data_IF_209626728296
#
_entry.id   IF_209626728296
#
_cell.length_a   1.000
_cell.length_b   1.000
_cell.length_c   1.000
_cell.angle_alpha   90.00
_cell.angle_beta   90.00
_cell.angle_gamma   90.00
#
_symmetry.space_group_name_H-M   'P 1'
#
loop_
_entity.id
_entity.type
_entity.pdbx_description
1 polymer ?
#
# COMPACT_ATOMS: atom_id res chain seq x y z
N UNK A 1 13.95 10.25 -11.49
CA UNK A 1 14.16 9.24 -11.22
C UNK A 1 12.36 8.83 -11.95
N UNK A 2 12.31 7.96 -13.04
CA UNK A 2 11.43 7.66 -13.96
C UNK A 2 10.43 6.87 -13.40
N UNK A 3 9.34 6.71 -12.73
CA UNK A 3 8.05 5.94 -12.35
C UNK A 3 8.24 5.20 -13.61
N UNK A 4 8.34 3.60 -13.30
CA UNK A 4 7.85 2.52 -14.10
C UNK A 4 6.75 2.22 -13.87
N UNK A 5 5.91 2.98 -13.48
CA UNK A 5 4.42 2.92 -13.54
C UNK A 5 3.74 2.61 -14.99
N UNK A 6 4.21 2.49 -16.13
CA UNK A 6 4.11 3.05 -17.37
C UNK A 6 4.25 1.63 -17.89
N UNK A 7 5.16 0.69 -17.60
CA UNK A 7 5.49 -0.88 -18.41
C UNK A 7 4.67 -1.70 -17.91
N UNK A 8 4.26 -2.04 -16.78
CA UNK A 8 3.54 -2.90 -16.13
C UNK A 8 1.34 -2.33 -16.73
N UNK A 9 1.41 -1.09 -16.42
CA UNK A 9 0.22 -0.68 -17.04
C UNK A 9 -0.12 -1.20 -18.23
N UNK A 10 1.10 -0.96 -19.23
CA UNK A 10 1.07 -1.39 -20.71
C UNK A 10 0.87 -2.45 -21.51
N UNK A 11 1.48 -3.26 -20.28
CA UNK A 11 1.79 -4.82 -20.78
C UNK A 11 0.70 -5.44 -19.88
N UNK A 12 -0.25 -4.72 -19.27
CA UNK A 12 -1.46 -5.84 -18.54
C UNK A 12 -2.80 -5.36 -19.38
N UNK A 13 -2.68 -3.82 -19.79
CA UNK A 13 -3.13 -3.80 -21.29
C UNK A 13 -3.35 -4.12 -22.53
N UNK A 14 -2.18 -4.67 -22.70
CA UNK A 14 -1.60 -5.16 -23.95
C UNK A 14 -2.29 -6.47 -23.87
N UNK A 15 -2.03 -7.31 -22.81
CA UNK A 15 -2.24 -8.66 -22.62
C UNK A 15 -3.93 -8.90 -22.51
N UNK A 16 -4.75 -7.93 -21.94
CA UNK A 16 -5.83 -7.89 -21.57
C UNK A 16 -6.27 -7.41 -23.58
N UNK A 17 -5.81 -6.36 -24.49
CA UNK A 17 -6.66 -6.11 -25.51
C UNK A 17 -6.25 -6.86 -26.60
N UNK A 18 -5.17 -8.06 -26.40
CA UNK A 18 -4.69 -9.02 -27.27
C UNK A 18 -5.49 -10.21 -26.94
N UNK A 19 -6.38 -10.41 -25.94
CA UNK A 19 -7.54 -11.88 -25.93
C UNK A 19 -8.53 -11.54 -26.46
N UNK A 20 -9.22 -12.88 -27.13
CA UNK A 20 -10.34 -13.08 -28.06
C UNK A 20 -11.32 -11.99 -27.20
N UNK A 21 -12.52 -11.37 -27.92
CA UNK A 21 -13.66 -10.91 -27.87
C UNK A 21 -13.96 -11.50 -26.51
N UNK A 22 -14.97 -12.77 -26.59
CA UNK A 22 -15.49 -13.53 -25.71
C UNK A 22 -14.47 -13.57 -24.20
N UNK A 23 -13.14 -14.05 -24.11
CA UNK A 23 -12.09 -13.52 -23.24
C UNK A 23 -12.25 -12.26 -22.64
N UNK A 24 -12.48 -11.00 -23.19
CA UNK A 24 -12.46 -9.66 -22.62
C UNK A 24 -13.76 -9.75 -22.12
N UNK A 25 -15.00 -9.95 -22.66
CA UNK A 25 -16.44 -10.24 -22.18
C UNK A 25 -16.74 -10.48 -20.96
N UNK A 26 -16.11 -11.79 -20.31
CA UNK A 26 -15.52 -12.76 -19.60
C UNK A 26 -14.72 -12.11 -18.18
N UNK A 27 -14.03 -11.42 -18.55
CA UNK A 27 -12.63 -10.77 -17.34
C UNK A 27 -13.57 -9.52 -17.28
N UNK A 28 -14.39 -8.46 -17.95
CA UNK A 28 -15.13 -7.46 -17.41
C UNK A 28 -16.53 -7.78 -17.30
N UNK A 29 -17.16 -8.94 -17.13
CA UNK A 29 -17.92 -9.45 -16.33
C UNK A 29 -17.91 -10.12 -14.64
N UNK A 30 -16.43 -10.56 -14.95
CA UNK A 30 -16.27 -11.04 -13.74
C UNK A 30 -15.35 -9.42 -12.56
N UNK A 31 -15.13 -8.55 -13.37
CA UNK A 31 -14.54 -6.93 -12.89
C UNK A 31 -16.10 -6.30 -12.34
N UNK A 32 -17.28 -6.32 -13.52
CA UNK A 32 -18.50 -6.21 -12.49
C UNK A 32 -18.93 -7.24 -11.63
N UNK A 33 -18.56 -8.19 -11.22
CA UNK A 33 -19.09 -9.22 -10.45
C UNK A 33 -18.71 -9.31 -9.06
N UNK A 34 -16.54 -8.37 -9.51
CA UNK A 34 -16.30 -8.06 -8.01
C UNK A 34 -16.99 -6.74 -7.43
N UNK A 35 -16.93 -5.99 -8.32
CA UNK A 35 -17.74 -4.53 -7.72
C UNK A 35 -18.98 -4.54 -7.72
N UNK A 36 -19.72 -5.71 -8.18
CA UNK A 36 -21.39 -6.16 -7.26
C UNK A 36 -21.48 -6.74 -6.13
N UNK A 37 -20.06 -7.72 -5.75
CA UNK A 37 -20.23 -7.99 -4.24
C UNK A 37 -20.38 -7.05 -3.08
N UNK A 38 -21.27 -6.91 -2.22
CA UNK A 38 -21.16 -5.96 -1.37
C UNK A 38 -20.25 -6.46 -0.45
N UNK A 39 -19.21 -5.56 -0.67
CA UNK A 39 -17.75 -5.69 0.24
C UNK A 39 -18.60 -6.53 1.54
N UNK A 40 -18.94 -7.39 2.06
CA UNK A 40 -19.14 -7.79 3.35
C UNK A 40 -19.17 -6.17 4.51
N UNK A 41 -20.66 -5.82 4.63
CA UNK A 41 -20.62 -4.69 5.58
C UNK A 41 -19.35 -4.73 7.00
N UNK A 42 -18.46 -3.87 6.63
CA UNK A 42 -17.21 -3.67 7.01
C UNK A 42 -17.43 -3.31 8.71
N UNK A 43 -17.96 -4.13 10.07
CA UNK A 43 -18.30 -4.04 11.05
C UNK A 43 -18.54 -2.25 11.54
N UNK A 44 -19.66 -2.32 12.17
CA UNK A 44 -19.66 -0.62 12.72
C UNK A 44 -18.98 -0.74 13.82
N UNK A 45 -17.37 -1.34 13.66
CA UNK A 45 -16.10 -0.33 14.22
C UNK A 45 -16.48 0.92 14.49
N UNK A 46 -17.05 1.47 15.42
CA UNK A 46 -17.48 3.13 16.21
C UNK A 46 -16.08 3.40 15.32
N UNK A 47 -16.44 4.20 13.96
CA UNK A 47 -15.30 4.89 13.67
C UNK A 47 -14.33 5.83 14.27
N UNK A 48 -13.46 5.73 14.86
CA UNK A 48 -13.60 7.04 15.71
C UNK A 48 -13.03 8.46 15.31
N UNK A 49 -12.48 7.93 14.13
CA UNK A 49 -12.26 9.50 13.22
C UNK A 49 -13.15 10.64 12.46
N UNK A 50 -14.67 10.60 13.82
CA UNK A 50 -15.27 11.92 13.87
C UNK A 50 -14.74 12.91 14.48
N UNK A 51 -13.16 12.43 15.08
CA UNK A 51 -12.40 13.50 16.09
C UNK A 51 -11.32 13.16 15.27
N UNK A 52 -10.46 14.48 15.06
CA UNK A 52 -9.15 14.36 14.79
C UNK A 52 -8.06 15.27 16.19
N UNK A 53 -7.19 14.07 16.19
CA UNK A 53 -6.76 13.29 15.58
C UNK A 53 -7.36 12.17 15.77
N UNK A 54 -7.51 11.11 14.75
CA UNK A 54 -7.93 9.85 14.77
C UNK A 54 -7.32 8.86 15.54
N UNK A 55 -5.76 8.77 15.37
CA UNK A 55 -4.70 7.69 16.49
C UNK A 55 -4.13 9.03 16.75
N UNK A 56 -3.15 8.07 17.89
CA UNK A 56 -2.18 8.42 18.45
C UNK A 56 -0.61 8.19 17.53
N UNK A 57 0.72 8.66 17.88
CA UNK A 57 1.65 8.35 16.92
C UNK A 57 1.90 6.36 17.52
N UNK A 58 1.77 6.53 19.00
CA UNK A 58 2.37 5.03 19.85
C UNK A 58 1.50 4.33 19.69
N UNK A 59 -0.26 4.65 18.96
CA UNK A 59 -0.86 3.61 18.72
C UNK A 59 -0.71 3.31 16.82
N UNK A 60 -0.33 4.07 16.11
CA UNK A 60 0.23 3.89 15.07
C UNK A 60 1.42 2.57 15.04
N UNK A 61 2.08 3.19 15.85
CA UNK A 61 3.36 2.53 16.13
C UNK A 61 3.53 1.07 16.78
N UNK A 62 2.02 0.69 17.52
CA UNK A 62 1.63 -0.42 17.90
C UNK A 62 1.25 -1.31 17.01
N UNK A 63 0.53 -1.10 15.42
CA UNK A 63 0.15 -1.88 14.30
C UNK A 63 1.41 -2.58 13.82
N UNK A 64 3.03 -1.40 13.89
CA UNK A 64 3.57 -2.58 13.20
C UNK A 64 3.95 -3.76 14.01
N UNK A 65 4.84 -4.42 13.05
CA UNK A 65 4.85 -6.03 13.70
C UNK A 65 5.78 -5.82 14.92
N UNK A 66 6.12 -6.25 15.61
CA UNK A 66 6.99 -6.34 16.76
C UNK A 66 8.48 -6.78 16.42
N UNK A 67 8.60 -8.18 15.75
CA UNK A 67 9.69 -7.90 14.75
C UNK A 67 10.14 -7.23 13.51
N UNK A 68 9.81 -6.38 13.14
CA UNK A 68 10.29 -5.07 12.34
C UNK A 68 10.51 -3.94 13.24
N UNK A 69 9.45 -3.89 14.57
CA UNK A 69 10.41 -2.65 15.11
C UNK A 69 11.44 -2.88 16.16
N UNK A 70 12.32 -4.05 16.37
CA UNK A 70 13.22 -4.47 16.56
C UNK A 70 14.14 -4.34 15.65
N UNK A 71 13.70 -4.62 14.72
CA UNK A 71 14.78 -4.42 12.92
C UNK A 71 15.04 -2.82 13.01
N UNK A 72 13.87 -1.87 13.16
CA UNK A 72 13.94 -0.77 13.20
C UNK A 72 15.13 0.22 14.36
N UNK A 73 15.16 -0.64 15.45
CA UNK A 73 15.36 0.25 16.59
C UNK A 73 17.11 -0.04 16.83
N UNK A 74 17.47 -1.37 15.85
CA UNK A 74 18.39 -2.18 15.85
C UNK A 74 19.69 -1.74 14.96
N UNK A 75 19.12 -1.03 13.95
CA UNK A 75 19.48 -0.65 12.53
C UNK A 75 19.51 1.21 12.43
N UNK A 76 20.83 1.85 11.99
CA UNK A 76 20.79 2.87 11.50
C UNK A 76 19.67 3.07 10.38
N UNK A 77 18.71 3.26 10.62
CA UNK A 77 17.84 3.42 9.13
C UNK A 77 18.24 4.71 8.14
N UNK A 78 18.33 4.44 6.95
CA UNK A 78 18.79 5.51 6.08
C UNK A 78 17.06 6.27 5.97
N UNK A 79 17.88 7.64 6.75
CA UNK A 79 16.29 8.03 6.57
C UNK A 79 15.75 8.76 5.86
N UNK A 80 16.35 8.88 4.62
CA UNK A 80 16.53 9.71 3.60
C UNK A 80 15.07 8.39 2.47
N UNK A 81 15.55 6.99 2.49
CA UNK A 81 14.97 6.24 1.91
C UNK A 81 13.61 5.97 2.78
N UNK A 82 13.98 6.08 3.93
CA UNK A 82 12.25 5.73 4.77
C UNK A 82 11.30 7.20 4.36
N UNK A 83 11.50 8.15 4.42
CA UNK A 83 10.83 9.67 3.93
C UNK A 83 10.60 9.41 2.53
N UNK A 84 11.02 8.96 1.46
CA UNK A 84 10.77 8.85 0.14
C UNK A 84 9.76 7.50 0.03
N UNK A 85 9.74 6.89 0.76
CA UNK A 85 8.83 5.49 1.01
C UNK A 85 7.30 6.47 1.98
N UNK A 86 7.40 7.29 2.58
CA UNK A 86 6.28 7.60 2.85
C UNK A 86 5.80 8.51 2.39
N UNK A 87 6.42 9.59 1.79
CA UNK A 87 6.15 10.50 0.91
C UNK A 87 5.16 9.69 -0.42
N UNK A 88 5.69 9.17 -1.00
CA UNK A 88 5.40 7.68 -1.70
C UNK A 88 3.60 7.30 -1.29
N UNK A 89 3.40 6.63 -0.22
CA UNK A 89 2.40 6.04 0.32
C UNK A 89 1.75 7.10 0.50
N UNK A 90 1.79 8.18 1.50
CA UNK A 90 0.84 9.59 1.36
C UNK A 90 0.31 10.30 0.03
N UNK A 91 1.16 10.17 -0.78
CA UNK A 91 0.51 10.86 -2.06
C UNK A 91 -0.39 10.15 -2.68
N UNK A 92 -0.02 9.08 -3.12
CA UNK A 92 -0.50 8.11 -3.79
C UNK A 92 -2.35 7.71 -3.03
N UNK A 93 -1.89 7.42 -1.62
CA UNK A 93 -3.33 6.90 -1.18
C UNK A 93 -4.03 8.35 -0.87
N UNK A 94 -3.95 8.78 -0.48
CA UNK A 94 -4.18 10.60 -0.36
C UNK A 94 -5.55 11.00 -1.85
N UNK A 95 -4.85 10.52 -2.82
CA UNK A 95 -4.93 10.59 -4.28
C UNK A 95 -6.33 10.08 -4.29
N UNK A 96 -6.06 8.42 -4.10
CA UNK A 96 -6.75 7.35 -4.91
C UNK A 96 -6.76 6.32 -3.93
N UNK A 97 -7.98 6.24 -2.45
CA UNK A 97 -7.29 5.51 -1.43
C UNK A 97 -8.11 4.41 -1.70
N UNK A 98 -8.68 3.71 -2.78
CA UNK A 98 -8.87 2.49 -3.37
C UNK A 98 -8.20 1.62 -4.12
N UNK A 99 -7.32 2.39 -4.39
CA UNK A 99 -6.33 1.51 -5.65
C UNK A 99 -5.12 0.76 -4.57
N UNK A 100 -4.61 0.49 -5.57
CA UNK A 100 -3.41 -0.70 -5.43
C UNK A 100 -2.35 -0.12 -5.85
N UNK A 101 -1.32 -0.48 -5.24
CA UNK A 101 -0.04 0.41 -5.35
C UNK A 101 0.72 -0.60 -5.68
N UNK A 102 1.86 -0.65 -6.38
CA UNK A 102 2.31 -2.27 -7.31
C UNK A 102 3.67 -1.05 -7.75
N UNK A 103 5.22 -1.98 -7.05
CA UNK A 103 6.16 -1.69 -7.04
C UNK A 103 7.43 -2.72 -7.34
N UNK A 104 7.98 -2.87 -8.79
CA UNK A 104 9.47 -4.17 -8.39
C UNK A 104 10.37 -3.43 -7.49
N UNK A 105 10.62 -4.36 -6.37
CA UNK A 105 11.80 -4.06 -5.22
C UNK A 105 12.51 -5.09 -5.36
N UNK A 106 13.96 -5.22 -5.60
CA UNK A 106 14.43 -6.08 -5.46
C UNK A 106 15.51 -6.08 -4.14
N UNK A 107 15.47 -4.69 -3.15
CA UNK A 107 16.15 -4.96 -2.41
C UNK A 107 15.05 -5.32 -1.25
N UNK A 108 15.53 -6.47 -0.43
CA UNK A 108 14.72 -6.94 0.71
C UNK A 108 14.88 -5.95 1.82
N UNK A 109 16.00 -4.99 2.08
CA UNK A 109 15.30 -3.96 3.25
C UNK A 109 14.88 -3.19 2.94
N UNK A 110 14.66 -2.46 1.24
CA UNK A 110 13.51 -1.26 0.99
C UNK A 110 12.19 -1.95 1.25
N UNK A 111 12.01 -3.44 0.89
CA UNK A 111 10.68 -4.05 0.90
C UNK A 111 10.22 -4.61 2.66
N UNK A 112 11.12 -4.21 3.30
CA UNK A 112 11.14 -4.35 4.60
C UNK A 112 10.90 -2.93 5.34
N UNK A 113 11.06 -1.87 5.18
CA UNK A 113 10.89 -0.15 5.04
C UNK A 113 9.96 -0.28 4.76
N UNK A 114 9.48 -0.44 4.05
CA UNK A 114 8.46 0.05 3.12
C UNK A 114 6.91 -0.86 3.61
N UNK A 115 7.00 -2.29 3.89
CA UNK A 115 6.01 -2.84 4.97
C UNK A 115 5.74 -2.20 6.26
N UNK A 116 7.39 -1.76 6.89
CA UNK A 116 7.28 -0.66 8.26
C UNK A 116 6.15 0.27 7.78
N UNK A 117 6.43 0.87 6.99
CA UNK A 117 5.63 2.26 6.44
C UNK A 117 4.17 1.97 6.30
N UNK A 118 3.88 1.04 5.46
CA UNK A 118 2.23 0.38 5.41
C UNK A 118 1.81 0.37 6.43
N UNK A 119 2.16 -0.54 7.75
CA UNK A 119 1.71 -1.10 8.89
C UNK A 119 1.39 0.41 9.70
N UNK A 120 2.49 1.06 9.77
CA UNK A 120 2.31 2.55 10.39
C UNK A 120 0.97 3.56 10.29
N UNK A 121 0.49 3.44 8.83
CA UNK A 121 -0.32 3.99 7.49
C UNK A 121 -1.82 3.09 7.89
N UNK A 122 -1.81 2.04 8.36
CA UNK A 122 -2.83 1.01 8.77
C UNK A 122 -2.79 0.85 6.78
N UNK A 123 -1.99 0.35 6.10
CA UNK A 123 -2.11 0.27 4.80
C UNK A 123 -1.80 -1.28 4.48
N UNK A 124 -2.40 -2.27 3.80
CA UNK A 124 -1.98 -4.17 4.00
C UNK A 124 -0.92 -4.06 2.76
N UNK A 125 0.26 -4.74 3.18
CA UNK A 125 1.33 -4.57 1.88
C UNK A 125 1.13 -6.72 2.09
N UNK A 126 2.35 -7.06 0.92
CA UNK A 126 2.53 -7.85 0.36
C UNK A 126 3.29 -8.26 -0.78
N UNK A 127 4.31 -9.03 -0.53
CA UNK A 127 5.26 -9.16 -1.52
C UNK A 127 5.18 -10.27 -2.11
N UNK A 128 5.74 -10.57 -3.40
CA UNK A 128 5.33 -11.81 -4.35
C UNK A 128 6.37 -11.73 -5.01
N UNK A 129 6.33 -13.26 -5.78
CA UNK A 129 7.98 -12.78 -7.07
C UNK A 129 6.61 -12.86 -8.23
N UNK A 130 7.22 -11.93 -9.59
CA UNK A 130 6.85 -11.46 -10.73
C UNK A 130 7.54 -11.98 -12.07
N UNK A 131 7.59 -12.86 -12.44
CA UNK A 131 8.51 -12.68 -13.18
C UNK A 131 10.10 -12.56 -13.05
N UNK A 132 9.94 -13.82 -11.90
CA UNK A 132 11.55 -13.56 -11.29
C UNK A 132 12.20 -12.65 -10.89
N UNK A 133 11.04 -11.38 -10.66
CA UNK A 133 11.23 -10.45 -9.87
C UNK A 133 11.07 -10.14 -8.62
N UNK A 134 11.37 -9.16 -7.42
CA UNK A 134 10.16 -8.98 -6.50
C UNK A 134 9.47 -8.12 -6.63
N UNK A 135 8.59 -8.34 -6.03
CA UNK A 135 7.03 -7.30 -6.12
C UNK A 135 6.40 -7.27 -5.10
N UNK A 136 5.89 -5.48 -4.78
CA UNK A 136 5.69 -4.83 -3.62
C UNK A 136 4.01 -4.72 -4.21
N UNK A 137 2.82 -5.39 -3.19
CA UNK A 137 1.60 -4.93 -3.62
C UNK A 137 0.86 -4.49 -2.30
N UNK A 138 0.68 -3.07 -2.52
CA UNK A 138 0.15 -2.44 -1.33
C UNK A 138 -1.57 -2.34 -1.55
N UNK A 139 -2.00 -2.32 -0.40
CA UNK A 139 -3.33 -1.68 -0.59
C UNK A 139 -4.27 -1.24 0.09
N UNK A 140 -5.09 -0.04 0.42
CA UNK A 140 -5.67 0.30 1.81
C UNK A 140 -7.10 -0.46 2.04
N UNK A 141 -6.95 -0.88 3.21
CA UNK A 141 -8.74 -2.05 3.05
C UNK A 141 -9.69 -0.85 3.56
N UNK A 142 -9.90 0.09 3.62
CA UNK A 142 -10.88 1.05 4.12
C UNK A 142 -10.77 2.30 3.12
N UNK A 143 -11.93 2.27 3.47
CA UNK A 143 -13.02 3.64 2.25
C UNK A 143 -12.52 4.86 1.99
N UNK A 144 -11.39 5.42 2.97
CA UNK A 144 -10.92 6.46 2.90
C UNK A 144 -9.64 6.20 3.31
N UNK A 145 -8.42 7.10 3.57
CA UNK A 145 -6.96 7.07 3.45
C UNK A 145 -7.04 8.18 4.63
N UNK A 146 -6.39 7.81 5.50
CA UNK A 146 -6.07 8.42 6.89
C UNK A 146 -4.93 8.18 8.25
N UNK A 147 -3.84 9.09 7.05
CA UNK A 147 -2.77 9.15 7.62
C UNK A 147 -2.35 9.46 9.34
N UNK A 148 -1.32 8.78 9.46
CA UNK A 148 -1.53 9.36 10.45
C UNK A 148 -0.77 10.92 10.99
N UNK A 149 -1.13 11.05 12.41
CA UNK A 149 -0.31 12.44 12.44
C UNK A 149 1.38 12.89 12.81
N UNK A 150 1.82 11.97 13.05
CA UNK A 150 3.40 11.86 12.61
C UNK A 150 3.72 11.13 11.80
N UNK A 151 4.84 11.38 10.73
CA UNK A 151 5.42 10.23 10.12
C UNK A 151 6.50 9.11 11.25
N UNK A 152 6.51 7.80 10.49
CA UNK A 152 7.64 7.19 10.83
C UNK A 152 8.89 7.41 10.65
N UNK A 153 9.60 8.51 9.97
CA UNK A 153 10.71 9.09 9.90
C UNK A 153 10.62 10.33 11.08
N UNK A 154 11.33 10.46 12.16
CA UNK A 154 11.69 11.26 13.02
C UNK A 154 11.87 12.59 12.36
N UNK A 155 10.74 13.58 12.31
CA UNK A 155 11.04 15.12 11.91
C UNK A 155 12.06 15.83 13.32
N UNK A 156 13.43 16.08 12.80
CA UNK A 156 14.21 16.86 13.84
C UNK A 156 13.33 18.29 13.96
N UNK A 157 12.41 18.29 15.13
CA UNK A 157 12.25 19.26 15.70
C UNK A 157 13.31 20.32 16.37
#
# INVERSE_FOLDING_TARGET
MYCFVSFCYTQIWNDFMNRSGEEQEKVLVYLEKEVRKPREKANKCKDKRIEHPAYSPEECYQRIQRSLRCTLKRRQIPMGTLEVLEEEMLSFFSVSPESVYIAMMENSYQRLLLHAVCQYMDLASASSNFEGKRQMRVVNRKWCFCPPELLLHPTSR
#
